data_IF_538152926009
#
_entry.id   IF_538152926009
#
_cell.length_a   1.000
_cell.length_b   1.000
_cell.length_c   1.000
_cell.angle_alpha   90.00
_cell.angle_beta   90.00
_cell.angle_gamma   90.00
#
_symmetry.space_group_name_H-M   'P 1'
#
loop_
_entity.id
_entity.type
_entity.pdbx_description
1 polymer ?
#
# COMPACT_ATOMS: atom_id res chain seq x y z
N UNK A 1 5.08 -3.85 3.39
CA UNK A 1 5.22 -4.34 4.20
C UNK A 1 6.20 -4.71 5.60
N UNK A 2 7.63 -4.19 5.28
CA UNK A 2 8.93 -4.34 6.12
C UNK A 2 8.55 -3.77 6.79
N UNK A 3 7.65 -2.80 7.08
CA UNK A 3 8.22 -1.38 8.34
C UNK A 3 7.05 -1.77 8.87
N UNK A 4 5.53 -1.93 8.90
CA UNK A 4 4.88 -3.23 9.67
C UNK A 4 4.85 -4.12 11.16
N UNK A 5 5.86 -4.73 10.14
CA UNK A 5 5.66 -5.83 10.82
C UNK A 5 7.47 -5.90 11.66
N UNK A 6 8.56 -4.73 11.22
CA UNK A 6 9.28 -4.12 12.18
C UNK A 6 8.94 -3.60 13.51
N UNK A 7 7.32 -3.24 13.76
CA UNK A 7 6.76 -2.26 14.86
C UNK A 7 6.50 -3.53 15.68
N UNK A 8 5.54 -4.49 14.77
CA UNK A 8 4.78 -5.52 15.44
C UNK A 8 6.15 -6.30 16.38
N UNK A 9 7.13 -6.43 15.57
CA UNK A 9 8.29 -7.35 16.63
C UNK A 9 8.93 -6.12 17.46
N UNK A 10 9.16 -5.46 17.51
CA UNK A 10 9.75 -4.08 18.50
C UNK A 10 8.54 -4.52 19.62
N UNK A 11 7.16 -3.95 19.32
CA UNK A 11 5.86 -3.79 20.48
C UNK A 11 6.11 -5.22 21.12
N UNK A 12 6.26 -6.40 20.31
CA UNK A 12 6.22 -7.89 21.11
C UNK A 12 7.38 -7.72 21.76
N UNK A 13 8.39 -7.48 21.46
CA UNK A 13 9.60 -7.50 22.15
C UNK A 13 9.82 -6.88 23.40
N UNK A 14 9.03 -5.63 23.40
CA UNK A 14 8.91 -4.48 24.25
C UNK A 14 8.20 -5.14 25.39
N UNK A 15 6.73 -6.09 25.49
CA UNK A 15 5.94 -6.53 26.07
C UNK A 15 6.51 -7.41 26.90
N UNK A 16 7.50 -8.45 26.19
CA UNK A 16 8.07 -9.29 26.57
C UNK A 16 9.19 -8.98 28.07
N UNK A 17 9.57 -8.00 27.48
CA UNK A 17 10.47 -7.00 28.73
C UNK A 17 9.85 -6.61 29.35
N UNK A 18 9.08 -6.44 29.65
CA UNK A 18 8.21 -5.54 30.70
C UNK A 18 7.42 -6.73 31.82
N UNK A 19 7.76 -7.77 30.90
CA UNK A 19 6.55 -8.86 31.42
C UNK A 19 8.02 -9.66 32.63
N UNK A 20 8.70 -10.13 32.09
CA UNK A 20 10.07 -10.72 32.58
C UNK A 20 11.12 -10.20 33.18
N UNK A 21 11.41 -8.36 32.74
CA UNK A 21 12.72 -7.98 33.82
C UNK A 21 11.82 -6.88 34.48
N UNK A 22 11.82 -5.89 34.06
CA UNK A 22 10.96 -4.74 34.69
C UNK A 22 9.84 -4.00 33.80
N UNK A 23 8.81 -3.49 34.09
CA UNK A 23 8.06 -2.79 33.75
C UNK A 23 8.60 -1.74 33.28
N UNK A 24 9.36 -1.08 32.35
CA UNK A 24 10.22 0.17 32.02
C UNK A 24 9.14 0.67 30.56
N UNK A 25 8.18 0.03 30.41
CA UNK A 25 7.67 1.05 29.05
C UNK A 25 6.15 1.22 29.34
N UNK A 26 5.62 1.70 30.50
CA UNK A 26 4.56 1.72 31.15
C UNK A 26 4.45 3.16 31.86
N UNK A 27 3.64 4.22 31.23
CA UNK A 27 3.29 5.60 31.67
C UNK A 27 2.12 5.50 32.35
N UNK A 28 2.75 6.26 34.12
CA UNK A 28 1.64 5.81 34.77
C UNK A 28 0.84 6.89 34.60
N UNK A 29 -0.64 7.16 33.84
CA UNK A 29 -1.76 8.10 33.65
C UNK A 29 -2.38 8.43 35.09
N UNK A 30 -2.68 7.19 35.84
CA UNK A 30 -3.15 7.83 37.51
C UNK A 30 -2.67 7.24 37.92
N UNK A 31 -2.32 7.38 39.57
CA UNK A 31 -1.64 6.52 40.47
C UNK A 31 -2.03 4.99 40.38
N UNK A 32 -3.13 4.87 40.17
CA UNK A 32 -3.67 3.21 40.12
C UNK A 32 -3.43 2.77 38.65
N UNK A 33 -3.40 3.14 37.90
CA UNK A 33 -2.77 2.77 35.81
C UNK A 33 -2.29 3.00 35.57
N UNK A 34 -1.48 2.46 34.73
CA UNK A 34 0.11 2.42 34.28
C UNK A 34 -0.25 2.63 32.59
N UNK A 35 -0.27 3.16 31.53
CA UNK A 35 -0.26 2.82 30.33
C UNK A 35 0.84 1.82 29.71
N UNK A 36 0.60 0.58 29.16
CA UNK A 36 1.68 -0.22 28.25
C UNK A 36 1.58 0.66 26.86
N UNK A 37 3.33 1.42 26.95
CA UNK A 37 3.43 2.39 25.58
C UNK A 37 3.72 0.79 24.29
N UNK A 38 3.90 -0.35 24.84
CA UNK A 38 3.86 -1.51 23.71
C UNK A 38 2.69 -1.93 23.13
N UNK A 39 1.56 -1.26 24.04
CA UNK A 39 -0.03 -1.29 23.40
C UNK A 39 -0.29 -0.83 22.18
N UNK A 40 0.29 0.78 22.36
CA UNK A 40 0.26 1.38 20.87
C UNK A 40 1.31 1.00 20.25
N UNK A 41 1.83 0.40 20.26
CA UNK A 41 3.08 0.07 19.23
C UNK A 41 2.43 -1.49 18.11
N UNK A 42 2.11 -1.86 19.02
CA UNK A 42 0.94 -3.40 18.38
C UNK A 42 0.04 -2.78 17.84
N UNK A 43 -0.89 -1.46 18.48
CA UNK A 43 -2.11 -1.01 17.79
C UNK A 43 -1.52 -0.62 16.51
N UNK A 44 -0.39 0.29 16.27
CA UNK A 44 0.15 0.79 15.02
C UNK A 44 0.58 -0.31 14.08
N UNK A 45 1.08 -1.15 14.18
CA UNK A 45 1.44 -2.06 13.85
C UNK A 45 0.35 -3.05 13.14
N UNK A 46 -0.42 -3.16 13.63
CA UNK A 46 -1.85 -3.96 13.54
C UNK A 46 -2.22 -3.17 12.12
N UNK A 47 -2.73 -1.46 12.55
CA UNK A 47 -3.62 -0.67 11.96
C UNK A 47 -3.00 -0.20 10.82
N UNK A 48 -1.36 -0.36 10.33
CA UNK A 48 -0.30 -0.05 9.36
C UNK A 48 -0.77 -1.81 8.19
N UNK A 49 -0.86 -3.01 8.99
CA UNK A 49 -0.95 -4.00 8.47
C UNK A 49 -2.04 -4.09 7.84
N UNK A 50 -3.42 -3.69 8.16
CA UNK A 50 -5.00 -4.00 8.04
C UNK A 50 -4.53 -2.48 6.99
N UNK A 51 -4.26 -1.31 6.86
CA UNK A 51 -4.65 -0.38 6.01
C UNK A 51 -3.49 -0.65 4.70
N UNK A 52 -1.87 -1.13 4.62
CA UNK A 52 -1.51 -2.08 3.87
C UNK A 52 -2.40 -3.16 2.92
N UNK A 53 -3.42 -3.95 3.88
CA UNK A 53 -4.05 -4.87 2.92
C UNK A 53 -5.21 -4.20 2.52
N UNK A 54 -5.88 -3.00 3.20
CA UNK A 54 -6.87 -2.53 2.50
C UNK A 54 -6.39 -2.00 0.85
N UNK A 55 -5.20 -1.33 0.98
CA UNK A 55 -4.96 -0.76 -0.01
C UNK A 55 -4.48 -1.34 -1.13
N UNK A 56 -3.76 -2.99 -1.01
CA UNK A 56 -4.17 -4.03 -2.09
C UNK A 56 -5.07 -4.45 -2.44
N UNK A 57 -6.06 -5.07 -1.88
CA UNK A 57 -7.26 -5.30 -1.67
C UNK A 57 -7.78 -4.10 -2.67
N UNK A 58 -8.31 -2.63 -2.28
CA UNK A 58 -8.58 -1.59 -2.83
C UNK A 58 -7.84 -1.20 -4.44
N UNK A 59 -6.68 -1.44 -4.74
CA UNK A 59 -6.27 -1.48 -5.60
C UNK A 59 -6.04 -1.61 -6.70
N UNK A 60 -6.76 -3.44 -6.83
CA UNK A 60 -7.20 -4.92 -7.80
C UNK A 60 -8.53 -4.39 -8.46
N UNK A 61 -8.65 -4.30 -9.80
CA UNK A 61 -9.64 -4.29 -10.58
C UNK A 61 -10.33 -5.43 -10.44
N UNK A 62 -11.78 -5.60 -10.03
CA UNK A 62 -12.81 -6.37 -9.46
C UNK A 62 -12.58 -7.42 -11.50
N UNK A 63 -13.05 -8.61 -11.59
CA UNK A 63 -13.52 -9.16 -12.92
C UNK A 63 -14.75 -8.52 -13.31
N UNK A 64 -15.65 -8.09 -12.27
CA UNK A 64 -16.51 -7.38 -13.29
C UNK A 64 -15.84 -5.97 -14.14
N UNK A 65 -15.51 -4.90 -13.36
CA UNK A 65 -14.78 -3.71 -13.72
C UNK A 65 -13.74 -3.83 -14.95
N UNK A 66 -13.23 -5.15 -14.99
CA UNK A 66 -12.40 -5.52 -15.98
C UNK A 66 -13.62 -5.76 -17.22
N UNK A 67 -14.15 -6.45 -16.86
CA UNK A 67 -15.29 -7.04 -18.29
C UNK A 67 -16.09 -5.54 -18.91
N UNK A 68 -16.38 -4.28 -17.59
CA UNK A 68 -16.93 -3.34 -18.30
C UNK A 68 -16.36 -2.33 -18.80
N UNK A 69 -14.95 -2.53 -18.69
CA UNK A 69 -14.05 -1.12 -18.88
C UNK A 69 -12.97 -1.33 -19.13
N UNK A 70 -12.61 -2.63 -19.55
CA UNK A 70 -11.14 -3.55 -19.69
C UNK A 70 -10.58 -2.70 -21.39
N UNK A 71 -11.57 -2.46 -21.99
CA UNK A 71 -11.30 -1.74 -23.66
C UNK A 71 -11.35 -0.49 -23.74
N UNK A 72 -12.34 0.12 -22.54
CA UNK A 72 -12.14 1.48 -22.92
C UNK A 72 -10.73 1.84 -22.09
N UNK A 73 -10.22 1.16 -20.54
CA UNK A 73 -8.99 1.03 -19.61
C UNK A 73 -7.72 1.14 -20.94
N UNK A 74 -7.86 -0.03 -22.22
CA UNK A 74 -6.92 -0.28 -22.50
C UNK A 74 -6.68 0.88 -23.85
N UNK A 75 -7.54 1.99 -24.38
CA UNK A 75 -7.52 2.76 -25.23
C UNK A 75 -7.08 4.13 -24.37
N UNK A 76 -7.81 4.09 -23.55
CA UNK A 76 -7.18 5.38 -22.33
C UNK A 76 -5.55 5.34 -21.85
N UNK A 77 -5.32 4.26 -22.00
CA UNK A 77 -4.09 4.00 -21.41
C UNK A 77 -2.27 4.63 -22.11
N UNK A 78 -2.45 4.99 -23.36
CA UNK A 78 -1.59 5.90 -23.96
C UNK A 78 -1.49 7.25 -23.52
N UNK A 79 -2.61 7.88 -22.94
CA UNK A 79 -3.05 9.19 -22.91
C UNK A 79 -2.55 9.39 -21.17
N UNK A 80 -3.07 7.84 -20.44
CA UNK A 80 -2.62 8.17 -18.81
C UNK A 80 -0.85 8.18 -18.75
N UNK A 81 -0.63 7.16 -19.66
CA UNK A 81 1.29 7.25 -19.92
C UNK A 81 1.73 8.42 -20.09
N UNK A 82 1.17 9.00 -21.22
CA UNK A 82 1.38 10.80 -21.44
C UNK A 82 1.83 11.58 -20.41
N UNK A 83 0.83 11.48 -19.74
CA UNK A 83 0.20 12.07 -18.42
C UNK A 83 1.21 11.99 -17.08
N UNK A 84 1.45 11.08 -17.58
CA UNK A 84 2.45 10.23 -16.17
C UNK A 84 3.78 10.45 -16.35
N UNK A 85 4.22 10.78 -17.61
CA UNK A 85 5.67 10.99 -18.02
C UNK A 85 5.37 12.50 -17.72
N UNK A 86 4.73 13.12 -17.73
CA UNK A 86 4.83 14.50 -17.29
C UNK A 86 4.63 15.12 -16.27
N UNK A 87 4.49 14.44 -14.74
CA UNK A 87 5.08 13.89 -13.56
C UNK A 87 3.40 14.23 -12.91
N UNK A 88 2.29 14.52 -13.38
CA UNK A 88 1.10 14.20 -13.13
C UNK A 88 0.51 13.71 -12.01
N UNK A 89 -0.11 13.81 -11.05
CA UNK A 89 -0.42 13.01 -9.64
C UNK A 89 -1.58 12.52 -10.20
N UNK A 90 -1.57 10.97 -9.61
CA UNK A 90 -2.60 9.92 -9.91
C UNK A 90 -4.13 10.57 -10.20
N UNK A 91 -4.27 11.06 -9.03
CA UNK A 91 -5.74 12.08 -8.95
C UNK A 91 -5.88 12.96 -10.29
N UNK A 92 -5.27 13.50 -10.63
CA UNK A 92 -5.14 14.58 -11.69
C UNK A 92 -5.07 14.10 -12.92
N UNK A 93 -4.85 12.57 -13.47
CA UNK A 93 -4.77 12.16 -14.51
C UNK A 93 -5.78 10.99 -14.70
N UNK A 94 -6.27 10.96 -13.27
CA UNK A 94 -7.62 10.01 -13.49
C UNK A 94 -8.83 10.85 -13.87
N UNK A 95 -9.30 11.97 -13.44
CA UNK A 95 -9.73 13.74 -13.26
C UNK A 95 -9.69 13.48 -14.81
N UNK A 96 -8.79 13.55 -15.37
CA UNK A 96 -8.43 14.32 -16.96
C UNK A 96 -8.60 13.23 -17.79
N UNK A 97 -8.32 11.85 -17.29
CA UNK A 97 -9.18 10.87 -18.62
C UNK A 97 -10.41 10.51 -17.89
N UNK A 98 -10.91 10.93 -16.92
CA UNK A 98 -12.53 10.41 -16.73
C UNK A 98 -13.45 11.40 -17.43
N UNK A 99 -12.57 12.76 -18.23
CA UNK A 99 -13.73 13.49 -18.70
C UNK A 99 -13.50 13.29 -20.02
N UNK A 100 -13.02 12.25 -20.71
CA UNK A 100 -12.23 11.81 -22.20
C UNK A 100 -13.52 10.90 -22.52
N UNK A 101 -13.49 10.04 -21.26
CA UNK A 101 -13.53 8.65 -21.22
C UNK A 101 -14.92 8.05 -20.67
N UNK A 102 -15.03 8.80 -19.29
CA UNK A 102 -16.37 8.63 -18.81
C UNK A 102 -16.07 7.26 -18.11
N UNK A 103 -15.12 6.65 -17.71
CA UNK A 103 -14.52 5.73 -17.16
C UNK A 103 -14.36 5.98 -15.52
N UNK A 104 -15.11 5.51 -14.71
CA UNK A 104 -14.98 6.40 -13.10
C UNK A 104 -13.52 6.39 -12.42
N UNK A 105 -13.30 7.64 -11.89
CA UNK A 105 -12.26 8.21 -11.58
C UNK A 105 -11.26 6.80 -10.77
N UNK A 106 -12.45 5.94 -9.92
CA UNK A 106 -12.04 5.02 -8.45
C UNK A 106 -11.35 3.96 -9.53
N UNK A 107 -11.37 3.47 -11.20
CA UNK A 107 -11.38 2.74 -11.71
C UNK A 107 -9.96 2.74 -12.75
N UNK A 108 -9.78 3.99 -13.09
CA UNK A 108 -8.75 4.79 -13.53
C UNK A 108 -7.77 4.23 -12.41
N UNK A 109 -7.67 4.85 -11.30
CA UNK A 109 -6.86 4.94 -10.33
C UNK A 109 -6.45 3.10 -9.78
N UNK A 110 -7.30 2.40 -9.75
CA UNK A 110 -6.35 1.04 -9.74
C UNK A 110 -5.98 0.59 -10.58
N UNK A 111 -6.51 0.76 -11.79
CA UNK A 111 -5.78 0.50 -13.43
C UNK A 111 -4.26 0.98 -13.09
N UNK A 112 -3.84 2.25 -13.23
CA UNK A 112 -2.93 2.97 -13.50
C UNK A 112 -1.83 2.11 -11.58
N UNK A 113 -2.54 1.91 -10.85
CA UNK A 113 -1.74 1.16 -9.73
C UNK A 113 -0.88 -0.53 -10.25
N UNK A 114 -2.23 -0.75 -10.45
CA UNK A 114 -1.92 -2.22 -11.48
C UNK A 114 -0.99 -1.79 -12.20
N UNK A 115 -0.96 -1.22 -13.52
CA UNK A 115 -0.04 -0.85 -14.66
C UNK A 115 1.50 -0.97 -13.55
N UNK A 116 1.63 -0.25 -12.86
CA UNK A 116 2.58 0.15 -11.91
C UNK A 116 3.48 -1.00 -10.97
N UNK A 117 2.50 -1.61 -10.74
CA UNK A 117 2.57 -3.21 -9.70
C UNK A 117 3.51 -3.72 -10.97
N UNK A 118 2.65 -3.84 -12.61
CA UNK A 118 3.14 -4.75 -13.47
C UNK A 118 4.32 -4.43 -13.73
N UNK A 119 4.93 -2.86 -14.11
CA UNK A 119 6.48 -2.92 -14.53
C UNK A 119 7.12 -2.92 -13.35
N UNK A 120 7.14 -2.85 -12.27
CA UNK A 120 8.05 -3.37 -11.27
C UNK A 120 7.91 -4.38 -10.95
N UNK A 121 6.86 -5.68 -11.35
CA UNK A 121 7.00 -7.26 -11.26
C UNK A 121 8.56 -7.42 -12.47
N UNK A 122 8.08 -7.06 -13.47
CA UNK A 122 8.70 -7.08 -14.85
C UNK A 122 9.97 -6.55 -14.60
N UNK A 123 10.16 -5.56 -14.48
CA UNK A 123 11.75 -4.71 -13.58
C UNK A 123 12.49 -5.90 -13.03
N UNK A 124 11.81 -6.19 -12.12
CA UNK A 124 12.39 -7.14 -10.79
C UNK A 124 12.93 -8.39 -11.94
N UNK A 125 11.96 -8.61 -12.45
CA UNK A 125 12.46 -10.13 -12.90
C UNK A 125 13.67 -9.81 -14.10
N UNK A 126 13.08 -9.01 -14.64
CA UNK A 126 14.51 -8.76 -15.92
C UNK A 126 15.69 -8.21 -15.19
N UNK A 127 15.70 -8.12 -13.96
CA UNK A 127 17.11 -7.52 -13.26
C UNK A 127 17.50 -8.83 -12.46
N UNK A 128 16.98 -9.92 -12.58
CA UNK A 128 17.02 -11.45 -11.97
C UNK A 128 17.67 -11.84 -13.37
N UNK A 129 17.18 -12.03 -14.64
CA UNK A 129 17.40 -12.61 -15.28
C UNK A 129 18.96 -12.35 -15.94
N UNK A 130 19.24 -10.86 -16.21
CA UNK A 130 20.61 -10.59 -16.77
C UNK A 130 21.68 -10.68 -15.33
N UNK A 131 20.85 -10.88 -14.27
CA UNK A 131 22.01 -11.55 -12.78
C UNK A 131 22.88 -13.06 -13.39
N UNK A 132 22.03 -13.58 -13.96
CA UNK A 132 21.92 -15.14 -14.36
C UNK A 132 23.35 -15.05 -15.67
N UNK A 133 23.10 -14.61 -16.18
CA UNK A 133 23.79 -14.39 -17.55
C UNK A 133 25.50 -13.79 -17.26
N UNK A 134 25.35 -13.62 -16.10
CA UNK A 134 27.10 -12.99 -16.11
C UNK A 134 27.77 -13.96 -15.39
#
# INVERSE_FOLDING_TARGET
MGKGILWISIGIVMVVFDIVVTPMFSIPITADFSFPIATLAVLYGVLAIISARIAVDHAQLTEEEISEWGEGLEKATPQIISLSEEQWSSEAIAQEVEKSTQIPEVVLIKYMYAIRGYLKDVAADGSAQDRRTL
#
